data_IF_182952416246
#
_entry.id   IF_182952416246
#
_cell.length_a   1.000
_cell.length_b   1.000
_cell.length_c   1.000
_cell.angle_alpha   90.00
_cell.angle_beta   90.00
_cell.angle_gamma   90.00
#
_symmetry.space_group_name_H-M   'P 1'
#
loop_
_entity.id
_entity.type
_entity.pdbx_description
1 polymer ?
#
# COMPACT_ATOMS: atom_id res chain seq x y z
N UNK A 1 15.31 -32.58 -3.95
CA UNK A 1 14.47 -30.86 -4.11
C UNK A 1 14.75 -30.16 -3.20
N UNK A 2 15.26 -28.73 -2.54
CA UNK A 2 15.10 -28.13 -1.75
C UNK A 2 14.78 -26.62 -2.48
N UNK A 3 13.83 -26.41 -2.04
CA UNK A 3 13.21 -24.92 -2.34
C UNK A 3 13.74 -23.34 -1.46
N UNK A 4 14.56 -22.85 -1.86
CA UNK A 4 14.56 -21.31 -1.47
C UNK A 4 13.66 -19.86 -1.80
N UNK A 5 12.97 -19.97 -0.57
CA UNK A 5 12.15 -18.34 -0.87
C UNK A 5 12.85 -17.17 -1.23
N UNK A 6 13.03 -16.62 -2.13
CA UNK A 6 13.71 -15.13 -1.66
C UNK A 6 12.56 -13.98 -1.92
N UNK A 7 12.93 -13.10 -1.31
CA UNK A 7 12.46 -11.52 -1.65
C UNK A 7 12.73 -10.72 -2.35
N UNK A 8 12.26 -9.95 -3.35
CA UNK A 8 12.69 -8.92 -4.47
C UNK A 8 12.21 -7.54 -3.98
N UNK A 9 12.83 -6.06 -3.39
CA UNK A 9 12.19 -5.20 -3.43
C UNK A 9 11.66 -4.65 -5.13
N UNK A 10 10.38 -4.32 -5.22
CA UNK A 10 10.29 -3.44 -6.39
C UNK A 10 10.59 -2.80 -6.97
N UNK A 11 11.48 -1.87 -6.02
CA UNK A 11 11.73 -0.56 -6.54
C UNK A 11 13.44 -0.82 -6.84
N UNK A 12 14.04 -1.15 -6.12
CA UNK A 12 16.13 -0.99 -6.72
C UNK A 12 16.38 -2.82 -6.52
N UNK A 13 15.25 -3.75 -7.17
CA UNK A 13 15.53 -5.66 -6.97
C UNK A 13 16.32 -5.88 -6.61
N UNK A 14 17.05 -5.16 -5.14
CA UNK A 14 17.26 -6.32 -4.35
C UNK A 14 16.62 -7.30 -4.21
N UNK A 15 17.67 -8.53 -3.63
CA UNK A 15 17.32 -9.31 -2.95
C UNK A 15 17.56 -9.87 -1.67
N UNK A 16 16.57 -10.72 -0.67
CA UNK A 16 16.64 -10.52 0.36
C UNK A 16 15.92 -12.09 0.98
N UNK A 17 16.20 -12.34 2.10
CA UNK A 17 16.20 -13.62 2.15
C UNK A 17 15.14 -13.93 3.36
N UNK A 18 14.32 -12.57 3.60
CA UNK A 18 13.00 -12.01 4.57
C UNK A 18 12.53 -11.08 3.57
N UNK A 19 10.77 -11.95 3.71
CA UNK A 19 10.02 -10.40 3.32
C UNK A 19 10.00 -8.99 4.29
N UNK A 20 10.11 -9.14 5.58
CA UNK A 20 10.34 -8.14 6.21
C UNK A 20 11.94 -7.36 5.95
N UNK A 21 12.98 -7.78 5.45
CA UNK A 21 13.91 -6.82 4.98
C UNK A 21 13.55 -6.52 3.60
N UNK A 22 13.04 -7.02 2.58
CA UNK A 22 13.05 -6.30 0.90
C UNK A 22 11.25 -5.15 1.34
N UNK A 23 10.86 -5.12 2.76
CA UNK A 23 9.67 -4.70 2.78
C UNK A 23 10.44 -2.79 3.68
N UNK A 24 11.41 -2.89 4.39
CA UNK A 24 12.28 -2.34 4.70
C UNK A 24 12.59 -1.45 4.08
N UNK A 25 13.43 -2.27 3.18
CA UNK A 25 13.89 -1.70 1.79
C UNK A 25 12.70 -0.74 0.69
N UNK A 26 12.24 -1.32 1.23
CA UNK A 26 10.70 -0.30 -0.46
C UNK A 26 10.16 0.66 0.63
N UNK A 27 9.97 0.52 2.11
CA UNK A 27 10.05 1.53 2.97
C UNK A 27 10.75 3.21 2.88
N UNK A 28 12.14 2.80 3.13
CA UNK A 28 13.03 3.18 2.81
C UNK A 28 13.25 4.23 1.86
N UNK A 29 12.65 3.54 0.58
CA UNK A 29 12.70 4.09 -0.62
C UNK A 29 11.29 5.55 -1.07
N UNK A 30 10.63 5.78 -0.04
CA UNK A 30 9.31 6.60 0.20
C UNK A 30 9.34 7.35 1.95
N UNK A 31 10.61 7.23 2.10
CA UNK A 31 10.97 7.55 3.35
C UNK A 31 10.34 7.40 4.99
N UNK A 32 9.90 5.98 4.64
CA UNK A 32 8.56 5.53 5.07
C UNK A 32 9.43 5.04 6.41
N UNK A 33 8.93 4.55 7.66
CA UNK A 33 8.72 3.48 8.13
C UNK A 33 8.27 2.45 8.35
N UNK A 34 8.96 1.38 8.19
CA UNK A 34 7.80 0.21 7.99
C UNK A 34 6.59 -0.21 8.21
N UNK A 35 6.12 0.38 9.69
CA UNK A 35 5.14 0.36 10.42
C UNK A 35 4.06 1.51 9.35
N UNK A 36 4.37 2.56 8.82
CA UNK A 36 4.15 3.46 8.06
C UNK A 36 3.43 3.31 6.45
N UNK A 37 4.75 2.35 6.14
CA UNK A 37 4.42 1.40 4.95
C UNK A 37 3.76 0.60 5.00
N UNK A 38 3.42 -0.07 5.60
CA UNK A 38 2.23 -1.09 5.80
C UNK A 38 0.45 -0.75 6.23
N UNK A 39 0.56 0.31 6.75
CA UNK A 39 -0.39 1.13 6.84
C UNK A 39 -0.97 2.06 5.57
N UNK A 40 0.55 2.47 5.05
CA UNK A 40 -0.45 2.96 3.09
C UNK A 40 -0.40 1.62 2.28
N UNK A 41 0.24 0.45 2.20
CA UNK A 41 -0.08 -0.36 1.71
C UNK A 41 -1.87 -0.65 1.98
N UNK A 42 -2.10 -0.38 2.90
CA UNK A 42 -3.30 -1.29 3.97
C UNK A 42 -4.61 -0.01 2.80
N UNK A 43 -4.10 1.51 3.32
CA UNK A 43 -4.81 2.49 3.04
C UNK A 43 -5.19 2.39 0.88
N UNK A 44 -4.19 2.18 0.36
CA UNK A 44 -4.01 1.60 -1.18
C UNK A 44 -5.57 0.36 -1.39
N UNK A 45 -5.08 -0.77 -0.41
CA UNK A 45 -5.98 -1.78 -0.59
C UNK A 45 -7.20 -1.37 -0.56
N UNK A 46 -7.69 -0.71 1.05
CA UNK A 46 -9.13 -0.19 0.94
C UNK A 46 -9.62 0.79 0.03
N UNK A 47 -8.71 1.79 -0.53
CA UNK A 47 -9.21 2.06 -1.81
C UNK A 47 -9.57 1.72 -3.17
N UNK A 48 -8.50 0.50 -3.23
CA UNK A 48 -8.93 -0.40 -4.17
C UNK A 48 -10.70 -1.06 -4.17
N UNK A 49 -10.88 -1.66 -3.07
CA UNK A 49 -11.40 -2.84 -2.55
C UNK A 49 -12.78 -1.44 -2.66
N UNK A 50 -12.70 -0.32 -2.28
CA UNK A 50 -13.84 0.39 -2.25
C UNK A 50 -14.28 1.29 -3.53
N UNK A 51 -13.27 1.28 -4.28
CA UNK A 51 -13.50 1.48 -6.00
C UNK A 51 -14.46 0.37 -6.35
N UNK A 52 -13.82 -0.41 -6.46
CA UNK A 52 -14.72 -1.86 -6.94
C UNK A 52 -15.84 -2.14 -6.46
N UNK A 53 -16.22 -2.10 -5.38
CA UNK A 53 -17.40 -2.20 -4.89
C UNK A 53 -18.25 -0.65 -5.40
N UNK A 54 -17.85 0.54 -5.35
CA UNK A 54 -18.58 1.63 -6.02
C UNK A 54 -18.44 1.26 -7.15
N UNK A 55 -17.84 0.97 -7.81
CA UNK A 55 -18.09 0.61 -9.95
C UNK A 55 -19.22 -0.99 -9.46
N UNK A 56 -19.14 -1.89 -8.95
CA UNK A 56 -20.30 -2.72 -8.87
C UNK A 56 -21.31 -2.97 -8.31
N UNK A 57 -21.69 -1.67 -6.95
CA UNK A 57 -22.58 -1.18 -6.84
C UNK A 57 -23.07 0.15 -6.59
N UNK A 58 -23.01 0.63 -7.60
CA UNK A 58 -22.87 2.67 -6.96
C UNK A 58 -24.29 2.94 -6.47
N UNK A 59 -24.16 3.41 -5.43
CA UNK A 59 -24.95 4.13 -4.34
C UNK A 59 -24.49 5.44 -3.78
N UNK A 60 -25.13 6.21 -3.01
CA UNK A 60 -24.48 7.53 -2.15
C UNK A 60 -23.94 6.66 -0.87
N UNK A 61 -24.02 5.65 -0.59
CA UNK A 61 -23.16 4.71 0.41
C UNK A 61 -22.01 4.36 -0.01
N UNK A 62 -21.84 3.75 -1.19
CA UNK A 62 -20.76 3.38 -1.75
C UNK A 62 -19.50 4.69 -2.57
N UNK A 63 -20.42 5.63 -3.08
CA UNK A 63 -19.28 6.90 -3.31
C UNK A 63 -18.59 7.53 -2.37
N UNK A 64 -19.61 7.09 -1.42
CA UNK A 64 -19.05 8.20 -0.40
C UNK A 64 -18.04 7.24 0.85
N UNK A 65 -18.47 6.05 0.60
CA UNK A 65 -17.18 5.04 1.23
C UNK A 65 -15.68 5.32 0.11
N UNK A 66 -16.00 5.32 -0.95
CA UNK A 66 -14.62 5.49 -1.96
C UNK A 66 -14.14 6.88 -1.73
N UNK A 67 -14.78 7.86 -1.57
CA UNK A 67 -14.81 9.37 -1.43
C UNK A 67 -13.84 9.28 0.36
N UNK A 68 -14.11 8.79 1.29
CA UNK A 68 -13.50 8.84 2.38
C UNK A 68 -12.14 7.93 2.49
N UNK A 69 -12.41 6.91 1.80
CA UNK A 69 -11.08 5.87 1.65
C UNK A 69 -9.92 6.04 0.94
N UNK A 70 -10.22 7.50 -0.41
CA UNK A 70 -9.28 8.24 -1.37
C UNK A 70 -8.78 9.51 -0.56
N UNK A 71 -9.90 9.50 0.70
CA UNK A 71 -9.35 11.58 1.52
C UNK A 71 -8.19 10.98 2.51
N UNK A 72 -8.68 9.59 3.10
CA UNK A 72 -7.26 9.18 4.11
C UNK A 72 -6.36 8.89 3.39
N UNK A 73 -6.30 8.27 2.04
CA UNK A 73 -5.01 7.88 1.47
C UNK A 73 -3.92 9.56 0.84
N UNK A 74 -5.43 10.47 0.19
CA UNK A 74 -4.48 11.53 0.03
C UNK A 74 -3.91 12.50 1.17
N UNK A 75 -4.23 12.26 2.31
CA UNK A 75 -3.75 12.75 3.42
C UNK A 75 -3.02 12.64 4.02
N UNK A 76 -2.57 10.73 4.40
CA UNK A 76 -1.82 10.05 4.36
C UNK A 76 -0.47 10.49 3.50
N UNK A 77 -0.21 10.28 1.99
CA UNK A 77 0.44 11.08 1.21
C UNK A 77 0.89 12.17 1.57
N UNK A 78 0.46 13.33 1.40
CA UNK A 78 0.52 14.13 1.90
C UNK A 78 1.72 15.04 3.44
N UNK A 79 1.04 13.84 4.24
CA UNK A 79 1.69 14.06 5.43
C UNK A 79 3.37 13.33 5.53
N UNK A 80 3.16 12.38 4.57
CA UNK A 80 4.59 11.56 4.57
C UNK A 80 5.21 12.44 2.89
N UNK A 81 5.03 13.50 2.43
CA UNK A 81 5.41 13.88 0.74
C UNK A 81 5.94 12.67 -0.21
N UNK A 82 4.79 11.81 0.05
CA UNK A 82 4.85 11.01 -0.75
C UNK A 82 4.83 11.43 -2.70
N UNK A 83 3.72 12.13 -2.50
CA UNK A 83 3.17 13.15 -3.85
C UNK A 83 3.33 14.24 -3.78
#
# INVERSE_FOLDING_TARGET
MKTIMMYQCEKCRKVYDSASQAMTCEAAHYGLTLEEYYHWRELLKTVKEAGAMNSISKNERTDKAFDDAVIRLVEFEKEHKLV
#
